data_IF_003839837269
#
_entry.id   IF_003839837269
#
_cell.length_a   1.000
_cell.length_b   1.000
_cell.length_c   1.000
_cell.angle_alpha   90.00
_cell.angle_beta   90.00
_cell.angle_gamma   90.00
#
_symmetry.space_group_name_H-M   'P 1'
#
loop_
_entity.id
_entity.type
_entity.pdbx_description
1 polymer ?
#
# COMPACT_ATOMS: atom_id res chain seq x y z
N UNK A 1 -8.88 -4.91 26.76
CA UNK A 1 -10.09 -5.22 26.06
C UNK A 1 -9.78 -5.46 24.82
N UNK A 2 -10.19 -6.21 24.58
CA UNK A 2 -9.73 -6.66 22.52
C UNK A 2 -10.79 -5.96 21.57
N UNK A 3 -10.30 -4.25 21.28
CA UNK A 3 -10.89 -3.73 20.49
C UNK A 3 -11.41 -4.65 18.92
N UNK A 4 -12.40 -4.81 18.68
CA UNK A 4 -12.77 -5.35 17.17
C UNK A 4 -11.89 -4.39 16.00
N UNK A 5 -11.47 -5.18 15.40
CA UNK A 5 -10.83 -3.47 14.26
C UNK A 5 -12.27 -3.68 13.42
N UNK A 6 -12.43 -2.15 13.77
CA UNK A 6 -13.49 -1.60 13.43
C UNK A 6 -13.45 -1.82 11.73
N UNK A 7 -14.53 -2.33 10.67
CA UNK A 7 -14.44 -2.17 9.05
C UNK A 7 -14.25 0.03 8.82
N UNK A 8 -14.16 0.58 9.63
CA UNK A 8 -13.90 2.05 9.46
C UNK A 8 -12.58 1.84 9.62
N UNK A 9 -11.81 1.54 10.34
CA UNK A 9 -10.12 0.84 10.44
C UNK A 9 -9.80 0.32 8.84
N UNK A 10 -10.25 -0.58 8.85
CA UNK A 10 -10.01 -1.46 7.41
C UNK A 10 -10.22 -0.29 6.39
N UNK A 11 -11.35 0.32 5.86
CA UNK A 11 -11.40 1.51 5.37
C UNK A 11 -10.51 2.47 4.96
N UNK A 12 -9.91 2.86 6.15
CA UNK A 12 -9.21 3.77 6.53
C UNK A 12 -7.59 3.36 5.57
N UNK A 13 -7.54 2.23 5.89
CA UNK A 13 -5.79 1.34 5.55
C UNK A 13 -5.90 1.49 4.22
N UNK A 14 -7.42 1.06 3.35
CA UNK A 14 -7.70 0.78 2.01
C UNK A 14 -7.20 2.40 1.24
N UNK A 15 -7.90 3.74 2.02
CA UNK A 15 -7.75 4.78 1.48
C UNK A 15 -6.05 5.09 1.83
N UNK A 16 -5.62 5.14 2.84
CA UNK A 16 -3.96 5.21 3.10
C UNK A 16 -3.58 4.66 1.57
N UNK A 17 -3.67 3.21 1.33
CA UNK A 17 -3.00 2.47 0.19
C UNK A 17 -3.44 3.00 -1.28
N UNK A 18 -4.94 3.71 -1.04
CA UNK A 18 -5.29 4.27 -2.48
C UNK A 18 -4.85 5.35 -2.63
N UNK A 19 -4.20 6.25 -1.88
CA UNK A 19 -3.16 7.37 -1.71
C UNK A 19 -2.06 7.25 -1.76
N UNK A 20 -1.12 6.33 -1.47
CA UNK A 20 0.11 5.44 -1.74
C UNK A 20 0.21 5.19 -3.11
N UNK A 21 -0.42 5.01 -3.63
CA UNK A 21 -0.68 4.10 -5.00
C UNK A 21 -1.05 5.63 -6.11
N UNK A 22 -1.72 6.65 -5.87
CA UNK A 22 -2.02 7.24 -6.42
C UNK A 22 -0.60 8.52 -6.49
N UNK A 23 -0.23 8.66 -4.90
CA UNK A 23 1.48 8.77 -5.07
C UNK A 23 2.77 8.48 -5.79
N UNK A 24 2.43 7.20 -6.05
CA UNK A 24 3.32 6.32 -6.76
C UNK A 24 3.22 6.72 -8.49
N UNK A 25 1.78 6.82 -9.13
CA UNK A 25 1.45 7.03 -10.11
C UNK A 25 2.09 8.49 -10.80
N UNK A 26 2.15 9.74 -9.96
CA UNK A 26 2.47 10.97 -9.95
C UNK A 26 3.88 10.76 -10.12
N UNK A 27 4.65 10.46 -9.13
CA UNK A 27 6.04 10.02 -8.88
C UNK A 27 6.37 9.45 -10.46
N UNK A 28 5.38 8.97 -11.28
CA UNK A 28 5.74 8.22 -12.56
C UNK A 28 5.65 9.19 -13.46
N UNK A 29 4.77 9.97 -13.52
CA UNK A 29 4.44 11.48 -14.50
C UNK A 29 5.60 12.31 -13.80
N UNK A 30 6.06 12.23 -13.05
CA UNK A 30 7.03 13.31 -12.30
C UNK A 30 8.66 12.95 -12.89
N UNK A 31 8.73 11.25 -13.32
CA UNK A 31 9.99 11.11 -13.77
C UNK A 31 9.99 11.19 -15.49
N UNK A 32 9.04 10.92 -15.92
CA UNK A 32 8.89 11.31 -17.18
C UNK A 32 8.98 12.84 -17.44
N UNK A 33 8.50 13.81 -16.86
CA UNK A 33 8.49 15.40 -17.09
C UNK A 33 10.05 15.86 -16.70
N UNK A 34 10.79 14.98 -15.79
CA UNK A 34 12.37 14.89 -15.85
C UNK A 34 13.41 14.82 -16.65
N UNK A 35 12.76 13.51 -17.36
CA UNK A 35 13.42 13.26 -18.27
C UNK A 35 13.25 13.89 -19.79
N UNK A 36 12.40 14.38 -20.36
CA UNK A 36 11.72 15.77 -21.42
C UNK A 36 12.58 16.39 -20.79
N UNK A 37 12.16 17.28 -19.59
CA UNK A 37 12.00 18.84 -19.51
C UNK A 37 13.21 19.17 -18.51
N UNK A 38 13.73 18.01 -18.15
CA UNK A 38 14.78 18.60 -16.68
C UNK A 38 14.19 19.05 -15.49
N UNK A 39 14.80 19.17 -14.25
CA UNK A 39 14.52 18.98 -12.96
C UNK A 39 14.02 20.68 -12.81
N UNK A 40 15.19 21.54 -13.78
CA UNK A 40 14.30 23.11 -13.04
C UNK A 40 13.43 23.42 -14.16
N UNK A 41 12.48 22.89 -15.27
CA UNK A 41 11.20 23.13 -15.40
C UNK A 41 10.06 23.46 -14.59
N UNK A 42 9.40 24.33 -14.69
CA UNK A 42 8.27 25.04 -13.82
C UNK A 42 6.97 23.89 -13.47
N UNK A 43 6.92 22.96 -14.32
CA UNK A 43 6.06 21.79 -14.10
C UNK A 43 6.35 20.83 -13.99
N UNK A 44 7.92 20.25 -13.55
CA UNK A 44 8.67 19.70 -12.95
C UNK A 44 8.29 19.78 -11.84
N UNK A 45 8.82 21.04 -11.24
CA UNK A 45 8.86 20.97 -10.06
C UNK A 45 7.60 20.98 -9.33
N UNK A 46 6.19 22.03 -9.74
CA UNK A 46 4.69 21.94 -9.61
C UNK A 46 4.62 20.12 -9.05
N UNK A 47 4.67 19.44 -10.31
CA UNK A 47 4.38 18.02 -10.08
C UNK A 47 5.26 17.71 -8.78
N UNK A 48 6.70 17.52 -8.88
CA UNK A 48 7.63 17.23 -7.06
C UNK A 48 6.72 17.64 -5.95
N UNK A 49 6.17 19.24 -5.95
CA UNK A 49 5.51 19.59 -4.77
C UNK A 49 4.21 18.96 -4.27
N UNK A 50 3.68 18.77 -5.64
CA UNK A 50 1.99 18.00 -5.34
C UNK A 50 2.64 16.49 -5.29
N UNK A 51 4.06 15.91 -5.40
CA UNK A 51 3.99 14.71 -5.07
C UNK A 51 3.68 14.99 -3.38
N UNK A 52 4.87 16.10 -3.22
CA UNK A 52 5.13 15.87 -1.42
C UNK A 52 3.73 16.47 -0.57
N UNK A 53 3.07 17.12 -1.30
CA UNK A 53 1.82 17.15 -0.15
C UNK A 53 1.12 15.77 -0.38
N UNK A 54 0.68 15.25 -1.56
CA UNK A 54 0.11 13.75 -1.57
C UNK A 54 1.17 12.79 -0.34
N UNK A 55 2.09 12.74 -0.23
CA UNK A 55 2.92 12.50 0.95
C UNK A 55 2.65 12.55 2.47
N UNK A 56 2.35 14.23 2.37
CA UNK A 56 2.19 14.82 3.69
C UNK A 56 1.01 13.91 3.88
N UNK A 57 -0.02 14.08 3.35
CA UNK A 57 -1.37 13.67 3.47
C UNK A 57 -1.25 12.06 3.72
N UNK A 58 -0.30 11.20 3.39
CA UNK A 58 -0.60 9.95 3.53
C UNK A 58 0.35 10.09 4.62
N UNK A 59 1.16 10.54 5.46
CA UNK A 59 2.03 10.48 6.21
C UNK A 59 1.15 10.92 7.40
N UNK A 60 0.28 11.63 7.76
CA UNK A 60 -1.09 12.00 8.58
C UNK A 60 -1.73 11.10 8.93
N UNK A 61 -2.15 10.32 7.72
CA UNK A 61 -3.27 9.07 7.65
C UNK A 61 -2.47 7.56 8.26
N UNK A 62 -1.16 7.62 7.80
CA UNK A 62 -0.20 6.66 8.38
C UNK A 62 -0.01 6.72 9.71
N UNK A 63 0.04 8.26 10.28
CA UNK A 63 0.13 8.10 11.82
C UNK A 63 -1.02 7.93 12.89
N UNK A 64 -2.12 8.06 11.84
CA UNK A 64 -3.45 7.37 12.69
C UNK A 64 -3.58 6.51 12.66
N UNK A 65 -3.34 5.74 11.87
CA UNK A 65 -3.03 3.97 11.48
C UNK A 65 -2.15 3.29 12.58
N UNK A 66 -1.03 3.89 12.36
CA UNK A 66 0.09 2.84 13.04
C UNK A 66 -0.17 2.31 14.91
N UNK A 67 -1.08 3.78 15.07
CA UNK A 67 -1.25 3.31 16.86
C UNK A 67 -2.82 2.58 16.64
N UNK A 68 -2.96 1.81 15.57
CA UNK A 68 -4.39 1.33 15.62
C UNK A 68 -4.35 -0.20 14.92
N UNK A 69 -3.11 -0.73 14.40
CA UNK A 69 -3.31 -1.94 13.50
C UNK A 69 -2.75 -2.78 14.71
N UNK A 70 -3.04 -3.89 14.76
CA UNK A 70 -2.22 -5.17 15.08
C UNK A 70 -1.25 -5.70 13.75
N UNK A 71 -0.40 -6.65 14.10
CA UNK A 71 0.75 -6.63 13.03
C UNK A 71 -0.02 -7.38 11.62
N UNK A 72 -1.10 -8.30 12.22
CA UNK A 72 -2.03 -9.38 11.31
C UNK A 72 -2.65 -8.74 10.21
N UNK A 73 -3.33 -7.59 10.43
CA UNK A 73 -3.98 -6.75 9.13
C UNK A 73 -2.52 -6.24 8.48
N UNK A 74 -1.37 -5.94 8.71
CA UNK A 74 -0.33 -5.18 7.75
C UNK A 74 -0.03 -6.13 6.79
N UNK A 75 0.20 -7.38 6.80
CA UNK A 75 0.36 -8.51 6.47
C UNK A 75 -0.97 -8.90 5.22
N UNK A 76 -2.52 -8.58 5.40
CA UNK A 76 -3.35 -8.74 4.60
C UNK A 76 -3.83 -7.56 3.89
N UNK A 77 -2.56 -6.49 3.99
CA UNK A 77 -2.55 -5.32 3.22
C UNK A 77 -1.82 -5.39 1.96
N UNK A 78 -0.50 -6.75 2.22
CA UNK A 78 0.09 -6.80 1.39
C UNK A 78 -0.28 -7.23 0.28
N UNK A 79 -1.11 -8.46 0.14
CA UNK A 79 -1.73 -8.88 -0.90
C UNK A 79 -2.29 -7.38 -1.60
N UNK A 80 -3.41 -6.43 -0.78
CA UNK A 80 -4.14 -5.54 -0.90
C UNK A 80 -3.16 -4.86 -2.01
N UNK A 81 -2.10 -4.45 -1.72
CA UNK A 81 -0.97 -3.08 -3.03
C UNK A 81 -0.73 -3.94 -4.17
N UNK A 82 -0.89 -5.12 -4.35
CA UNK A 82 -1.32 -5.91 -5.63
C UNK A 82 -2.23 -5.72 -6.24
N UNK A 83 -3.46 -5.46 -6.12
CA UNK A 83 -4.40 -4.93 -6.63
C UNK A 83 -4.46 -3.91 -6.59
N UNK A 84 -4.14 -2.82 -6.34
CA UNK A 84 -3.85 -1.10 -6.45
C UNK A 84 -3.03 -1.17 -7.70
N UNK A 85 -2.10 -2.25 -7.42
CA UNK A 85 -1.06 -1.77 -8.37
C UNK A 85 -1.69 -2.83 -10.12
N UNK A 86 -2.68 -3.46 -9.81
CA UNK A 86 -3.31 -3.97 -10.88
C UNK A 86 -4.11 -2.98 -11.75
N UNK A 87 -5.47 -2.65 -10.45
CA UNK A 87 -5.81 -1.48 -10.75
C UNK A 87 -5.17 -0.21 -11.52
N UNK A 88 -4.33 0.61 -11.53
CA UNK A 88 -3.32 1.31 -12.07
C UNK A 88 -2.72 0.87 -13.85
N UNK A 89 -2.19 -0.40 -13.33
CA UNK A 89 -1.77 -1.00 -14.77
C UNK A 89 -3.38 -0.61 -15.97
N UNK A 90 -4.41 -1.35 -15.35
CA UNK A 90 -5.43 -1.14 -16.38
C UNK A 90 -5.92 0.62 -16.80
N UNK A 91 -5.81 0.90 -15.55
CA UNK A 91 -6.36 2.55 -15.82
C UNK A 91 -5.46 3.94 -16.49
N UNK A 92 -4.02 3.56 -16.09
CA UNK A 92 -2.98 4.34 -16.91
C UNK A 92 -2.36 4.30 -17.82
N UNK A 93 -1.96 2.59 -18.49
CA UNK A 93 -1.43 2.11 -19.16
C UNK A 93 -2.40 1.43 -20.00
N UNK A 94 -3.51 1.06 -19.90
CA UNK A 94 -4.72 0.58 -20.89
C UNK A 94 -4.25 -0.87 -21.64
N UNK A 95 -3.07 -1.61 -20.87
CA UNK A 95 -3.14 -2.47 -20.83
C UNK A 95 -3.76 -3.48 -20.91
N UNK A 96 -3.52 -4.98 -22.49
CA UNK A 96 -4.57 -5.84 -22.17
C UNK A 96 -4.25 -6.89 -20.52
N UNK A 97 -4.85 -6.70 -19.71
CA UNK A 97 -4.89 -7.25 -19.02
C UNK A 97 -4.79 -8.26 -19.34
N UNK A 98 -3.56 -9.44 -19.82
CA UNK A 98 -3.80 -10.43 -19.95
C UNK A 98 -3.84 -12.25 -19.53
N UNK A 99 -4.44 -12.86 -19.48
CA UNK A 99 -4.68 -14.29 -18.63
C UNK A 99 -3.77 -14.24 -17.53
N UNK A 100 -2.56 -14.20 -18.27
CA UNK A 100 -1.08 -14.58 -17.73
C UNK A 100 -0.64 -13.44 -16.49
N UNK A 101 -1.29 -12.27 -16.26
CA UNK A 101 -0.74 -10.78 -15.36
C UNK A 101 -1.97 -11.76 -13.96
N UNK A 102 -3.69 -11.79 -14.77
CA UNK A 102 -4.53 -12.47 -13.14
C UNK A 102 -3.98 -13.41 -12.91
N UNK A 103 -3.41 -14.34 -13.54
CA UNK A 103 -3.08 -16.05 -12.78
C UNK A 103 -1.56 -15.73 -12.15
N UNK A 104 -0.68 -14.74 -12.21
CA UNK A 104 0.26 -14.16 -11.45
C UNK A 104 -0.31 -13.73 -10.24
N UNK A 105 -1.39 -12.39 -10.23
CA UNK A 105 -1.80 -12.33 -8.93
C UNK A 105 -2.50 -13.07 -8.35
N UNK A 106 -3.48 -14.56 -8.89
CA UNK A 106 -3.91 -15.86 -8.07
C UNK A 106 -2.81 -15.84 -7.25
N UNK A 107 -1.65 -16.39 -7.76
CA UNK A 107 -0.87 -17.32 -7.06
C UNK A 107 0.02 -16.69 -6.25
N UNK A 108 0.21 -15.25 -6.20
CA UNK A 108 0.58 -14.20 -5.01
C UNK A 108 -0.20 -14.15 -3.91
N UNK A 109 -1.74 -13.99 -4.14
CA UNK A 109 -2.81 -13.85 -3.34
C UNK A 109 -2.42 -15.68 -2.65
N UNK A 110 -2.29 -17.00 -3.70
CA UNK A 110 -2.23 -17.61 -2.40
C UNK A 110 -1.48 -17.60 -1.96
N UNK A 111 0.12 -17.53 -2.06
CA UNK A 111 1.22 -17.69 -1.40
C UNK A 111 1.28 -16.88 -0.06
N UNK A 112 0.71 -15.48 -0.37
CA UNK A 112 0.06 -14.87 1.32
C UNK A 112 -0.79 -15.19 2.10
N UNK A 113 -1.79 -16.03 1.50
CA UNK A 113 -2.57 -16.31 2.36
C UNK A 113 -2.26 -17.83 3.14
N UNK A 114 -1.16 -18.52 2.45
CA UNK A 114 -0.45 -19.73 2.49
C UNK A 114 0.71 -19.49 4.04
N UNK A 115 1.42 -18.42 4.00
CA UNK A 115 2.13 -17.41 4.65
C UNK A 115 1.59 -17.18 5.83
N UNK A 116 0.30 -16.76 5.77
CA UNK A 116 -0.68 -16.04 6.76
C UNK A 116 -0.97 -17.10 7.86
N UNK A 117 -1.20 -17.95 6.99
CA UNK A 117 -2.35 -19.43 7.85
C UNK A 117 -1.01 -20.59 8.62
N UNK A 118 0.26 -20.15 8.59
CA UNK A 118 0.93 -21.27 9.04
C UNK A 118 1.06 -20.38 10.34
N UNK A 119 0.76 -21.52 11.14
CA UNK A 119 0.62 -21.53 12.70
C UNK A 119 1.88 -21.15 13.41
N UNK A 120 3.11 -21.47 13.23
CA UNK A 120 4.45 -21.23 13.62
C UNK A 120 4.32 -20.02 13.52
N UNK A 121 3.96 -18.96 12.39
CA UNK A 121 4.42 -17.86 12.08
C UNK A 121 3.31 -16.69 12.77
N UNK A 122 2.08 -17.72 13.11
CA UNK A 122 1.45 -16.55 13.68
C UNK A 122 1.51 -16.59 15.31
N UNK A 123 1.95 -17.78 15.58
CA UNK A 123 2.49 -17.91 17.25
C UNK A 123 3.46 -16.92 17.44
N UNK A 124 4.53 -16.61 16.52
CA UNK A 124 5.88 -15.86 16.58
C UNK A 124 5.31 -14.63 16.84
N UNK A 125 4.53 -13.89 15.83
CA UNK A 125 3.62 -12.63 16.00
C UNK A 125 3.03 -12.09 17.19
N UNK A 126 2.38 -13.17 17.54
CA UNK A 126 1.71 -13.05 19.18
C UNK A 126 2.43 -13.49 20.53
N UNK A 127 3.47 -13.67 20.19
CA UNK A 127 4.76 -13.56 21.14
C UNK A 127 5.79 -12.02 21.05
N UNK A 128 5.93 -11.76 19.98
CA UNK A 128 6.50 -10.38 19.61
C UNK A 128 5.40 -9.40 20.64
N UNK A 129 4.20 -9.45 20.05
CA UNK A 129 2.59 -8.41 20.26
C UNK A 129 3.11 -8.61 21.75
N UNK A 130 2.88 -9.42 22.38
CA UNK A 130 2.83 -9.74 23.79
C UNK A 130 4.31 -8.80 24.78
N UNK A 131 5.40 -8.86 23.92
CA UNK A 131 6.77 -8.66 24.37
C UNK A 131 7.29 -7.20 24.86
N UNK A 132 5.99 -6.32 23.46
CA UNK A 132 6.23 -5.09 23.21
C UNK A 132 5.36 -4.20 24.73
N UNK A 133 3.88 -5.21 24.25
CA UNK A 133 2.81 -4.46 25.28
C UNK A 133 3.36 -4.67 27.00
N UNK A 134 4.64 -5.76 27.26
CA UNK A 134 5.19 -5.62 28.98
C UNK A 134 6.22 -4.89 28.74
N UNK A 135 6.82 -3.82 28.00
CA UNK A 135 7.79 -2.94 28.25
C UNK A 135 7.52 -1.61 27.93
#
# INVERSE_FOLDING_TARGET
MKKKVALKDILLLQLAVGIYSINTVIGGFVGNSLNENGVMSVKTIGLLFFEVVVLGVYAILWQQLIGKFQLSIAYANKAMTLLWSLMWSIVLFHEDVTVYKIIGVIMVMAGTIILNTDPTVSGEVKKEDKKEEER
#
